data_IF_216360420108
#
_entry.id   IF_216360420108
#
_cell.length_a   1.000
_cell.length_b   1.000
_cell.length_c   1.000
_cell.angle_alpha   90.00
_cell.angle_beta   90.00
_cell.angle_gamma   90.00
#
_symmetry.space_group_name_H-M   'P 1'
#
loop_
_entity.id
_entity.type
_entity.pdbx_description
1 polymer ?
#
# COMPACT_ATOMS: atom_id res chain seq x y z
N UNK A 1 1.47 20.45 -11.22
CA UNK A 1 1.70 19.54 -11.99
C UNK A 1 1.49 18.54 -11.36
N UNK A 2 0.76 17.38 -11.88
CA UNK A 2 0.18 16.18 -11.57
C UNK A 2 1.10 15.01 -11.43
N UNK A 3 1.64 14.49 -11.05
CA UNK A 3 2.45 13.23 -10.93
C UNK A 3 1.39 12.39 -11.39
N UNK A 4 1.10 11.52 -12.78
CA UNK A 4 0.59 10.68 -13.18
C UNK A 4 0.61 9.06 -11.81
N UNK A 5 -0.43 8.80 -11.48
CA UNK A 5 -0.80 7.76 -10.36
C UNK A 5 0.51 6.42 -10.97
N UNK A 6 0.31 6.25 -11.65
CA UNK A 6 1.27 5.16 -12.45
C UNK A 6 2.37 5.80 -11.94
N UNK A 7 2.98 6.64 -12.47
CA UNK A 7 4.74 7.37 -12.03
C UNK A 7 5.21 7.46 -10.64
N UNK A 8 3.96 7.16 -9.94
CA UNK A 8 3.66 7.81 -8.22
C UNK A 8 3.95 5.94 -7.26
N UNK A 9 3.11 5.16 -8.51
CA UNK A 9 3.37 3.68 -7.90
C UNK A 9 4.44 3.29 -8.02
N UNK A 10 5.12 3.19 -9.40
CA UNK A 10 5.99 2.89 -9.68
C UNK A 10 7.86 3.26 -8.62
N UNK A 11 7.75 4.79 -8.29
CA UNK A 11 8.26 5.64 -7.68
C UNK A 11 8.26 4.63 -5.95
N UNK A 12 7.19 4.61 -5.33
CA UNK A 12 7.21 4.17 -4.41
C UNK A 12 7.49 2.87 -3.98
N UNK A 13 6.69 2.27 -5.02
CA UNK A 13 7.55 0.51 -4.98
C UNK A 13 8.57 0.13 -4.95
N UNK A 14 9.22 0.93 -5.92
CA UNK A 14 10.68 1.09 -6.22
C UNK A 14 11.58 1.29 -4.99
N UNK A 15 10.92 3.06 -4.26
CA UNK A 15 11.77 2.84 -2.94
C UNK A 15 11.71 1.72 -2.28
N UNK A 16 10.07 1.56 -1.63
CA UNK A 16 9.75 0.19 -0.85
C UNK A 16 11.16 -1.07 -0.99
N UNK A 17 11.00 -1.70 -2.52
CA UNK A 17 11.88 -2.60 -2.82
C UNK A 17 13.27 -2.47 -2.52
N UNK A 18 13.96 -0.88 -2.58
CA UNK A 18 15.01 -0.96 -2.47
C UNK A 18 15.57 -0.77 -0.63
N UNK A 19 14.75 0.09 -0.14
CA UNK A 19 14.48 0.33 0.98
C UNK A 19 14.28 -1.02 2.08
N UNK A 20 13.85 -2.20 1.54
CA UNK A 20 13.91 -3.48 2.49
C UNK A 20 13.88 -4.62 1.28
N UNK A 21 15.14 -4.45 1.16
CA UNK A 21 15.78 -5.96 -0.10
C UNK A 21 14.95 -7.18 0.43
N UNK A 22 14.51 -7.51 1.66
CA UNK A 22 14.23 -8.97 2.05
C UNK A 22 12.99 -8.87 1.35
N UNK A 23 11.85 -8.05 1.34
CA UNK A 23 10.80 -8.14 0.61
C UNK A 23 10.55 -8.18 -0.93
N UNK A 24 9.36 -9.45 -1.30
CA UNK A 24 9.29 -9.01 -2.55
C UNK A 24 8.10 -8.24 -3.12
N UNK A 25 8.58 -7.33 -3.68
CA UNK A 25 7.68 -5.82 -4.06
C UNK A 25 7.36 -6.56 -5.67
N UNK A 26 5.46 -6.39 -5.27
CA UNK A 26 5.27 -6.41 -6.86
C UNK A 26 4.30 -4.72 -7.43
N UNK A 27 4.85 -4.29 -8.30
CA UNK A 27 3.68 -3.13 -8.58
C UNK A 27 3.02 -3.58 -9.88
N UNK A 28 2.00 -3.54 -9.68
CA UNK A 28 1.05 -4.15 -10.70
C UNK A 28 -0.09 -2.56 -11.28
N UNK A 29 -0.58 -2.59 -12.17
CA UNK A 29 -1.29 -1.74 -12.42
C UNK A 29 -3.36 -1.95 -11.65
N UNK A 30 -3.91 -1.03 -11.14
CA UNK A 30 -4.89 -1.32 -10.34
C UNK A 30 -6.09 -2.17 -10.73
N UNK A 31 -5.91 -2.17 -12.34
CA UNK A 31 -7.19 -3.18 -13.25
C UNK A 31 -6.94 -4.62 -12.79
N UNK A 32 -5.13 -5.02 -13.06
CA UNK A 32 -4.69 -5.94 -12.76
C UNK A 32 -4.57 -6.74 -11.27
N UNK A 33 -4.92 -5.99 -10.34
CA UNK A 33 -4.61 -5.89 -8.94
C UNK A 33 -5.45 -7.26 -8.67
N UNK A 34 -6.73 -7.53 -8.95
CA UNK A 34 -7.98 -8.56 -8.79
C UNK A 34 -6.90 -10.36 -9.25
N UNK A 35 -6.56 -10.04 -10.47
CA UNK A 35 -5.81 -11.31 -10.89
C UNK A 35 -4.83 -11.62 -10.02
N UNK A 36 -3.87 -10.58 -9.66
CA UNK A 36 -2.68 -10.84 -9.21
C UNK A 36 -2.17 -11.29 -7.81
N UNK A 37 -3.86 -11.05 -7.16
CA UNK A 37 -4.03 -11.00 -5.51
C UNK A 37 -4.04 -12.93 -5.51
N UNK A 38 -4.83 -13.44 -6.40
CA UNK A 38 -5.32 -14.68 -6.31
C UNK A 38 -4.13 -15.68 -6.74
N UNK A 39 -3.07 -15.10 -7.19
CA UNK A 39 -1.31 -15.70 -7.78
C UNK A 39 -0.66 -15.68 -6.43
N UNK A 40 -0.42 -14.28 -5.83
CA UNK A 40 0.42 -14.09 -4.98
C UNK A 40 0.87 -13.83 -3.74
N UNK A 41 -0.67 -14.32 -3.07
CA UNK A 41 -0.82 -14.24 -1.83
C UNK A 41 -0.17 -13.38 -1.06
N UNK A 42 0.27 -11.98 -1.18
CA UNK A 42 0.47 -10.87 -0.28
C UNK A 42 0.47 -11.08 1.01
N UNK A 43 1.21 -10.65 2.00
CA UNK A 43 0.98 -10.36 2.99
C UNK A 43 0.11 -8.91 3.60
N UNK A 44 0.42 -8.07 2.74
CA UNK A 44 0.18 -6.55 2.69
C UNK A 44 -0.14 -6.15 0.98
N UNK A 45 -0.84 -5.35 1.12
CA UNK A 45 -1.10 -4.69 -0.36
C UNK A 45 -1.61 -2.87 -0.62
N UNK A 46 -0.53 -2.47 -0.86
CA UNK A 46 -0.62 -0.93 -0.88
C UNK A 46 -1.56 -0.78 -1.73
N UNK A 47 -2.55 0.06 -1.83
CA UNK A 47 -3.78 0.90 -2.95
C UNK A 47 -3.79 1.91 -3.31
N UNK A 48 -4.40 2.59 -3.88
CA UNK A 48 -5.52 3.99 -4.09
C UNK A 48 -6.89 3.16 -4.01
N UNK A 49 -7.21 2.07 -3.98
CA UNK A 49 -8.73 1.89 -4.04
C UNK A 49 -9.33 0.79 -2.95
N UNK A 50 -10.31 1.27 -2.48
CA UNK A 50 -10.65 0.43 -1.22
C UNK A 50 -10.39 -0.91 -1.52
N UNK A 51 -10.70 -1.43 -0.03
CA UNK A 51 -10.68 -2.90 0.38
C UNK A 51 -12.33 -3.45 -0.35
N UNK A 52 -12.06 -4.27 -1.01
CA UNK A 52 -13.47 -4.79 -2.03
C UNK A 52 -13.77 -6.04 -0.77
N UNK A 53 -12.88 -6.62 -0.33
CA UNK A 53 -13.31 -7.96 0.99
C UNK A 53 -12.38 -7.72 2.00
N UNK A 54 -12.98 -7.14 3.29
CA UNK A 54 -12.25 -7.20 4.58
C UNK A 54 -12.49 -8.77 4.79
N UNK A 55 -11.90 -9.36 5.49
CA UNK A 55 -11.92 -10.21 6.39
C UNK A 55 -10.25 -11.36 6.76
N UNK A 56 -10.58 -12.20 7.95
CA UNK A 56 -9.52 -12.87 8.44
C UNK A 56 -8.97 -13.66 7.13
N UNK A 57 -7.75 -13.70 7.27
CA UNK A 57 -6.78 -14.47 6.72
C UNK A 57 -6.87 -13.82 5.19
N UNK A 58 -6.61 -12.81 4.99
CA UNK A 58 -6.63 -11.75 3.87
C UNK A 58 -5.33 -10.66 3.98
N UNK A 59 -4.29 -10.49 3.06
CA UNK A 59 -3.43 -9.16 2.71
C UNK A 59 -3.71 -8.11 3.59
N UNK A 60 -3.10 -7.90 4.33
CA UNK A 60 -3.40 -6.22 4.77
C UNK A 60 -3.54 -5.25 3.85
N UNK A 61 -5.14 -4.57 3.94
CA UNK A 61 -5.09 -3.71 3.00
C UNK A 61 -4.79 -2.11 3.37
N UNK A 62 -3.65 -1.60 2.92
CA UNK A 62 -3.24 -0.44 3.39
C UNK A 62 -3.79 0.73 1.88
N UNK A 63 -5.34 1.45 2.44
CA UNK A 63 -5.52 2.11 1.25
C UNK A 63 -4.50 3.74 1.33
N UNK A 64 -4.08 4.02 -0.06
CA UNK A 64 -3.28 5.33 0.18
C UNK A 64 -3.83 6.22 -0.99
N UNK A 65 -4.58 7.30 -0.32
CA UNK A 65 -4.77 8.46 -1.53
C UNK A 65 -4.52 9.87 -1.23
N UNK A 66 -3.03 9.78 -2.41
CA UNK A 66 -2.68 11.31 -2.40
C UNK A 66 -3.46 12.19 -2.79
N UNK A 67 -4.00 13.09 -1.65
CA UNK A 67 -5.21 14.40 -2.38
C UNK A 67 -4.28 15.37 -3.31
N UNK A 68 -4.84 15.57 -4.59
CA UNK A 68 -4.43 16.36 -5.67
C UNK A 68 -4.24 17.88 -5.22
N UNK A 69 -4.83 18.36 -4.26
CA UNK A 69 -5.45 19.79 -3.86
C UNK A 69 -4.53 20.04 -2.44
N UNK A 70 -4.58 18.52 -1.38
CA UNK A 70 -3.75 18.97 -0.21
C UNK A 70 -2.31 17.52 -0.42
N UNK A 71 -1.33 18.17 0.44
CA UNK A 71 -0.54 17.07 1.13
C UNK A 71 -0.81 15.87 2.01
N UNK A 72 -1.98 16.35 2.35
CA UNK A 72 -3.07 14.88 2.86
C UNK A 72 -2.78 14.05 2.34
N UNK A 73 -2.95 12.91 3.19
CA UNK A 73 -2.87 11.19 2.39
C UNK A 73 -3.85 10.66 3.59
N UNK A 74 -5.09 10.20 3.01
CA UNK A 74 -5.53 9.20 3.41
C UNK A 74 -5.16 8.01 3.65
N UNK A 75 -5.22 7.39 4.24
CA UNK A 75 -4.63 5.91 5.04
C UNK A 75 -5.36 5.00 5.92
N UNK A 76 -5.62 4.12 5.06
CA UNK A 76 -6.63 2.84 5.75
C UNK A 76 -6.25 1.82 6.36
N UNK A 77 -6.23 1.09 7.06
CA UNK A 77 -5.57 -0.40 7.43
C UNK A 77 -6.78 -1.07 7.26
N UNK A 78 -7.17 -2.33 6.27
CA UNK A 78 -8.12 -3.10 6.50
C UNK A 78 -9.53 -2.78 6.49
N UNK A 79 -10.00 -1.30 5.80
CA UNK A 79 -10.89 -0.44 5.96
C UNK A 79 -11.05 0.59 7.10
N UNK A 80 -10.15 -0.09 8.31
CA UNK A 80 -10.70 0.98 9.95
C UNK A 80 -8.88 1.89 9.13
N UNK A 81 -9.24 3.43 9.74
CA UNK A 81 -8.46 4.62 9.84
C UNK A 81 -9.43 5.58 9.44
N UNK A 82 -8.76 6.74 9.50
CA UNK A 82 -8.99 8.34 8.97
C UNK A 82 -7.66 8.57 8.70
N UNK A 83 -8.32 10.37 8.05
CA UNK A 83 -7.38 10.80 7.69
C UNK A 83 -6.14 11.39 8.20
N UNK A 84 -4.47 10.41 7.64
CA UNK A 84 -3.32 11.54 8.36
C UNK A 84 -3.09 12.56 7.37
N UNK A 85 -2.11 13.39 7.83
CA UNK A 85 -1.73 14.66 7.44
C UNK A 85 0.11 14.59 6.65
N UNK A 86 0.39 14.67 6.05
CA UNK A 86 1.26 14.56 5.86
C UNK A 86 2.10 13.21 6.16
N UNK A 87 2.13 12.51 4.95
CA UNK A 87 2.92 10.67 5.05
C UNK A 87 4.18 10.98 4.90
N UNK A 88 5.18 10.55 5.75
CA UNK A 88 6.67 10.49 5.67
C UNK A 88 6.67 9.21 4.99
N UNK A 89 7.55 8.68 4.06
CA UNK A 89 8.00 7.97 3.51
C UNK A 89 8.43 6.59 4.59
N UNK A 90 9.52 7.31 5.52
CA UNK A 90 9.75 6.57 6.78
C UNK A 90 8.28 6.11 7.52
N UNK A 91 7.42 6.71 7.85
CA UNK A 91 6.18 6.57 8.64
C UNK A 91 5.33 5.48 7.59
N UNK A 92 5.15 5.41 6.23
CA UNK A 92 4.92 4.16 5.43
C UNK A 92 5.55 2.85 5.75
N UNK A 93 6.60 2.78 5.83
CA UNK A 93 7.74 1.78 6.06
C UNK A 93 7.40 1.03 7.11
N UNK A 94 7.60 2.15 8.38
CA UNK A 94 7.63 1.55 9.69
C UNK A 94 6.03 1.05 9.49
N UNK A 95 4.77 1.56 9.12
CA UNK A 95 3.43 0.83 8.97
C UNK A 95 3.23 -0.47 8.56
N UNK A 96 4.62 -0.36 7.64
CA UNK A 96 4.57 -1.63 6.10
C UNK A 96 5.15 -2.94 7.70
N UNK A 97 6.07 -2.32 7.59
CA UNK A 97 7.17 -3.27 8.94
C UNK A 97 6.46 -4.14 10.09
N UNK A 98 5.29 -3.28 10.62
CA UNK A 98 4.54 -3.54 11.63
C UNK A 98 3.57 -4.87 11.25
N UNK A 99 2.88 -4.72 10.15
CA UNK A 99 1.90 -5.49 9.47
C UNK A 99 2.41 -6.52 8.39
N UNK A 100 4.00 -6.53 7.75
CA UNK A 100 4.66 -7.76 8.11
C UNK A 100 5.00 -8.86 9.18
N UNK A 101 5.39 -8.25 9.88
CA UNK A 101 6.02 -8.91 11.09
C UNK A 101 4.54 -9.62 12.21
N UNK A 102 3.47 -8.67 11.93
CA UNK A 102 2.60 -9.44 12.88
C UNK A 102 1.72 -10.69 11.70
N UNK A 103 2.48 -10.95 10.84
CA UNK A 103 1.74 -12.13 9.54
C UNK A 103 2.59 -12.43 9.53
N UNK A 104 3.72 -13.11 10.05
CA UNK A 104 5.25 -14.19 10.12
C UNK A 104 4.56 -15.17 11.35
N UNK A 105 4.03 -14.97 12.16
CA UNK A 105 3.36 -15.76 12.97
C UNK A 105 2.06 -16.31 12.54
#
# INVERSE_FOLDING_TARGET
>A
MAIQPRAYNHAIGRAIGTLRPEWRVRVVEPDDLPEKLAGARPQVVLCSQPCRAPGRGRPCWIEFYPRPDSAEVELRVDGEGGARGEVALEELLSLLDRRVAARAV
#
